data_IF_223313994120
#
_entry.id   IF_223313994120
#
_cell.length_a   1.000
_cell.length_b   1.000
_cell.length_c   1.000
_cell.angle_alpha   90.00
_cell.angle_beta   90.00
_cell.angle_gamma   90.00
#
_symmetry.space_group_name_H-M   'P 1'
#
loop_
_entity.id
_entity.type
_entity.pdbx_description
1 polymer ?
#
# COMPACT_ATOMS: atom_id res chain seq x y z
N UNK A 1 -7.12 28.14 11.96
CA UNK A 1 -8.00 28.48 11.86
C UNK A 1 -7.95 27.29 12.33
N UNK A 2 -8.01 28.50 11.74
CA UNK A 2 -8.24 27.67 12.35
C UNK A 2 -7.77 27.54 12.00
N UNK A 3 -7.30 26.83 11.23
CA UNK A 3 -7.76 26.46 11.41
C UNK A 3 -7.79 26.08 11.97
N UNK A 4 -7.10 25.84 11.34
CA UNK A 4 -7.24 25.16 11.59
C UNK A 4 -6.75 24.88 11.30
N UNK A 5 -6.07 25.09 10.83
CA UNK A 5 -5.89 24.44 11.41
C UNK A 5 -6.11 23.98 11.04
N UNK A 6 -5.69 24.41 10.48
CA UNK A 6 -5.79 23.66 10.19
C UNK A 6 -5.60 23.34 10.29
N UNK A 7 -5.42 23.70 9.81
CA UNK A 7 -5.99 22.77 10.07
C UNK A 7 -5.41 22.27 10.02
N UNK A 8 -5.35 22.59 9.52
CA UNK A 8 -5.00 22.44 9.93
C UNK A 8 -5.57 21.95 9.52
N UNK A 9 -4.27 22.57 9.26
CA UNK A 9 -4.53 22.05 9.15
C UNK A 9 -5.08 22.08 8.89
N UNK A 10 -4.92 22.58 8.88
CA UNK A 10 -5.59 22.01 8.30
C UNK A 10 -6.17 22.42 7.52
N UNK A 11 -6.05 22.88 7.84
CA UNK A 11 -6.86 23.61 7.90
C UNK A 11 -6.94 24.18 7.25
N UNK A 12 -6.56 24.86 7.22
CA UNK A 12 -7.07 25.21 7.18
C UNK A 12 -7.39 24.99 6.43
N UNK A 13 -6.52 25.72 6.11
CA UNK A 13 -7.08 25.71 5.63
C UNK A 13 -7.40 25.21 5.30
N UNK A 14 -7.33 25.91 4.90
CA UNK A 14 -8.04 25.03 5.19
C UNK A 14 -7.64 25.10 4.08
N UNK A 15 -7.96 25.53 3.63
CA UNK A 15 -8.35 25.43 3.13
C UNK A 15 -8.55 25.07 2.78
N UNK A 16 -7.98 25.49 2.50
CA UNK A 16 -8.37 25.47 1.88
C UNK A 16 -8.25 25.43 0.88
N UNK A 17 -8.12 25.82 1.03
CA UNK A 17 -8.22 25.60 0.31
C UNK A 17 -8.42 25.44 -0.29
N UNK A 18 -8.61 25.25 -0.95
CA UNK A 18 -8.42 25.00 -1.50
C UNK A 18 -8.70 24.76 -2.31
N UNK A 19 -8.37 24.87 -2.47
CA UNK A 19 -8.78 24.15 -2.96
C UNK A 19 -8.28 24.01 -3.62
N UNK A 20 -9.10 24.14 -4.21
CA UNK A 20 -8.61 23.39 -4.37
C UNK A 20 -7.90 23.15 -5.15
N UNK A 21 -7.62 23.26 -5.13
CA UNK A 21 -7.46 22.80 -5.71
C UNK A 21 -6.51 22.43 -5.99
N UNK A 22 -6.33 22.20 -6.00
CA UNK A 22 -5.22 21.55 -6.32
C UNK A 22 -4.46 21.13 -6.51
N UNK A 23 -4.80 21.16 -5.21
CA UNK A 23 -3.39 20.10 -5.59
C UNK A 23 -3.04 19.45 -6.05
N UNK A 24 -1.84 19.39 -5.61
CA UNK A 24 -1.23 18.92 -6.87
C UNK A 24 -0.30 17.78 -6.38
N UNK A 25 0.15 17.60 -5.27
CA UNK A 25 0.81 15.90 -4.71
C UNK A 25 -0.20 14.97 -5.32
N UNK A 26 -0.75 14.26 -5.49
CA UNK A 26 -1.35 12.81 -5.52
C UNK A 26 -1.29 11.67 -4.27
N UNK A 27 -1.88 11.63 -3.90
CA UNK A 27 -1.77 11.11 -2.72
C UNK A 27 -1.05 9.81 -2.76
N UNK A 28 -1.06 8.80 -2.08
CA UNK A 28 -0.86 7.57 -2.62
C UNK A 28 -2.05 6.70 -3.45
N UNK A 29 -1.58 6.11 -4.71
CA UNK A 29 -2.40 4.57 -4.93
C UNK A 29 -2.68 3.62 -4.10
N UNK A 30 -3.88 3.66 -4.17
CA UNK A 30 -4.37 2.18 -2.96
C UNK A 30 -5.12 1.30 -3.48
N UNK A 31 -4.90 0.16 -3.19
CA UNK A 31 -5.17 -1.25 -3.48
C UNK A 31 -5.34 -2.10 -2.62
N UNK A 32 -6.49 -2.49 -2.44
CA UNK A 32 -6.85 -3.71 -1.34
C UNK A 32 -6.97 -4.92 -2.11
N UNK A 33 -6.25 -5.92 -1.25
CA UNK A 33 -6.07 -7.16 -2.16
C UNK A 33 -6.10 -8.38 -0.84
N UNK A 34 -6.96 -9.33 -1.53
CA UNK A 34 -7.22 -10.49 -0.10
C UNK A 34 -6.17 -11.45 -1.10
N UNK A 35 -5.73 -11.61 0.17
CA UNK A 35 -4.66 -12.89 0.59
C UNK A 35 -5.42 -14.65 0.07
N UNK A 36 -5.88 -14.93 -0.70
CA UNK A 36 -6.02 -16.41 -1.37
C UNK A 36 -5.62 -17.48 -1.35
N UNK A 37 -4.07 -17.64 -0.98
CA UNK A 37 -3.33 -18.41 -0.97
C UNK A 37 -3.45 -19.45 0.84
N UNK A 38 -3.30 -20.73 0.50
CA UNK A 38 -3.37 -21.50 1.69
C UNK A 38 -3.17 -20.99 3.04
N UNK A 39 -1.44 -20.79 3.01
CA UNK A 39 -0.46 -20.58 3.96
C UNK A 39 -0.50 -19.11 4.32
N UNK A 40 -1.21 -18.37 3.37
CA UNK A 40 -1.10 -16.71 3.67
C UNK A 40 0.43 -16.44 3.07
N UNK A 41 0.45 -15.40 3.74
CA UNK A 41 2.13 -14.62 3.42
C UNK A 41 3.16 -15.03 4.51
N UNK A 42 3.60 -16.10 4.19
CA UNK A 42 4.92 -16.79 5.09
C UNK A 42 6.14 -16.15 3.89
N UNK A 43 7.19 -16.80 4.11
CA UNK A 43 8.33 -16.35 3.45
C UNK A 43 8.47 -16.27 2.16
N UNK A 44 8.24 -16.97 1.17
CA UNK A 44 8.32 -17.42 -0.07
C UNK A 44 7.16 -16.34 -0.71
N UNK A 45 5.84 -16.18 -0.51
CA UNK A 45 4.95 -15.34 -0.55
C UNK A 45 5.80 -13.97 -0.51
N UNK A 46 6.10 -13.67 0.59
CA UNK A 46 6.74 -12.72 1.26
C UNK A 46 7.93 -11.29 0.22
N UNK A 47 8.43 -13.18 -0.04
CA UNK A 47 9.80 -12.80 -0.99
C UNK A 47 9.36 -12.09 -2.33
N UNK A 48 8.16 -13.02 -2.99
CA UNK A 48 7.47 -12.79 -4.14
C UNK A 48 7.08 -11.27 -4.35
N UNK A 49 6.51 -10.95 -3.41
CA UNK A 49 6.15 -9.60 -3.17
C UNK A 49 7.56 -8.53 -2.96
N UNK A 50 8.30 -8.38 -2.40
CA UNK A 50 9.41 -7.83 -2.29
C UNK A 50 10.34 -7.80 -3.38
N UNK A 51 10.11 -9.17 -4.37
CA UNK A 51 10.58 -8.90 -5.64
C UNK A 51 9.95 -8.06 -6.79
N UNK A 52 8.55 -7.88 -6.80
CA UNK A 52 8.00 -7.30 -7.76
C UNK A 52 8.35 -5.64 -7.12
N UNK A 53 7.66 -5.32 -5.74
CA UNK A 53 7.97 -3.97 -5.30
C UNK A 53 9.56 -3.36 -5.37
N UNK A 54 10.57 -4.31 -5.53
CA UNK A 54 11.96 -3.47 -5.71
C UNK A 54 12.35 -3.20 -7.09
N UNK A 55 11.49 -4.28 -8.24
CA UNK A 55 11.77 -3.18 -9.28
C UNK A 55 11.12 -1.70 -9.85
N UNK A 56 10.52 -1.08 -9.04
CA UNK A 56 9.98 0.10 -8.97
C UNK A 56 10.62 0.87 -8.02
N UNK A 57 10.58 2.43 -8.40
CA UNK A 57 11.11 3.33 -7.61
C UNK A 57 10.09 3.62 -7.00
N UNK A 58 8.56 3.51 -7.03
CA UNK A 58 7.74 4.30 -6.11
C UNK A 58 7.71 3.53 -4.88
N UNK A 59 7.52 4.21 -3.38
CA UNK A 59 7.40 3.78 -2.03
C UNK A 59 6.52 3.21 -2.14
N UNK A 60 6.05 2.01 -1.21
CA UNK A 60 5.13 1.20 -0.71
C UNK A 60 4.78 1.35 0.44
N UNK A 61 3.68 0.82 1.40
CA UNK A 61 3.41 0.48 2.08
C UNK A 61 2.12 -0.58 2.69
N UNK A 62 2.64 -1.50 3.48
CA UNK A 62 1.11 -2.67 3.16
C UNK A 62 0.88 -2.15 4.64
N UNK A 63 -0.83 -2.28 4.61
CA UNK A 63 -1.30 -2.20 5.87
C UNK A 63 -2.60 -3.51 6.15
N UNK A 64 -2.82 -4.03 7.22
CA UNK A 64 -3.71 -4.55 7.88
C UNK A 64 -3.74 -4.37 9.16
N UNK A 65 -5.17 -4.38 9.79
CA UNK A 65 -5.63 -4.25 10.75
C UNK A 65 -4.83 -3.19 11.81
N UNK A 66 -4.50 -1.83 11.03
CA UNK A 66 -3.85 -0.30 11.66
C UNK A 66 -2.28 -0.79 11.65
N UNK A 67 -2.21 -1.77 11.46
CA UNK A 67 -0.56 -2.12 11.37
C UNK A 67 0.25 -1.78 9.83
N UNK A 68 1.02 -0.66 9.76
CA UNK A 68 1.62 -0.55 8.60
C UNK A 68 3.13 -1.20 8.30
N UNK A 69 3.72 -1.61 7.24
CA UNK A 69 4.89 -2.06 7.20
C UNK A 69 5.46 -1.14 5.61
N UNK A 70 6.87 -1.65 5.48
CA UNK A 70 7.14 -1.15 4.50
C UNK A 70 7.01 -2.48 3.63
N UNK A 71 6.83 -2.22 2.26
CA UNK A 71 6.20 -3.10 1.13
C UNK A 71 7.56 -3.35 0.73
N UNK A 72 8.46 -2.90 0.73
CA UNK A 72 9.93 -3.83 0.70
C UNK A 72 10.82 -4.42 1.02
N UNK A 73 9.97 -4.73 2.30
CA UNK A 73 11.07 -5.47 3.89
C UNK A 73 9.95 -7.07 3.89
N UNK A 74 11.04 -7.79 3.64
CA UNK A 74 10.43 -9.50 3.82
C UNK A 74 9.78 -9.33 5.22
N UNK A 75 10.82 -9.01 5.91
CA UNK A 75 10.28 -9.12 7.47
C UNK A 75 9.05 -8.30 7.82
N UNK A 76 9.13 -7.27 7.12
CA UNK A 76 7.58 -6.07 7.22
C UNK A 76 6.59 -6.91 7.03
N UNK A 77 6.80 -7.76 6.36
CA UNK A 77 5.23 -8.57 5.38
C UNK A 77 4.94 -9.54 6.08
N UNK A 78 5.84 -10.09 6.46
CA UNK A 78 5.90 -11.79 7.45
C UNK A 78 5.71 -11.06 9.09
N UNK A 79 5.66 -9.98 9.24
CA UNK A 79 5.33 -9.38 11.14
C UNK A 79 3.70 -9.25 10.87
N UNK A 80 3.33 -8.92 9.86
CA UNK A 80 1.69 -8.57 9.33
C UNK A 80 1.17 -9.99 9.70
N UNK A 81 1.56 -10.94 9.25
CA UNK A 81 0.82 -12.08 9.50
C UNK A 81 -0.74 -12.21 8.92
N UNK A 82 -0.59 -11.51 7.59
CA UNK A 82 -1.48 -12.21 7.00
C UNK A 82 -1.89 -13.77 6.38
N UNK A 83 -2.77 -13.92 7.11
CA UNK A 83 -3.44 -15.00 6.39
C UNK A 83 -4.39 -15.79 5.73
N UNK A 84 -5.16 -16.41 4.92
CA UNK A 84 -5.89 -16.58 3.64
C UNK A 84 -7.30 -15.98 4.64
N UNK A 85 -7.46 -15.01 3.16
CA UNK A 85 -8.98 -14.34 3.60
C UNK A 85 -8.39 -12.74 4.27
N UNK A 86 -7.48 -12.94 4.65
CA UNK A 86 -6.73 -11.43 4.73
C UNK A 86 -7.05 -10.19 4.07
N UNK A 87 -7.60 -9.27 3.75
CA UNK A 87 -7.07 -8.20 3.37
C UNK A 87 -5.90 -7.17 3.66
N UNK A 88 -5.43 -7.04 2.59
CA UNK A 88 -3.90 -6.15 3.19
C UNK A 88 -4.23 -5.31 2.17
N UNK A 89 -3.66 -4.02 2.36
CA UNK A 89 -3.64 -2.72 1.84
C UNK A 89 -2.53 -2.22 1.62
N UNK A 90 -2.67 -2.11 -0.21
CA UNK A 90 -1.34 -1.41 -0.58
C UNK A 90 -1.21 0.23 -0.72
N UNK A 91 -0.20 1.27 -0.71
CA UNK A 91 -0.62 2.11 -0.50
C UNK A 91 0.82 2.59 -1.21
N UNK A 92 0.98 3.02 -2.48
CA UNK A 92 1.97 3.26 -3.14
C UNK A 92 1.83 4.21 -3.92
N UNK A 93 3.28 5.46 -3.67
CA UNK A 93 3.42 6.53 -4.20
C UNK A 93 4.72 6.83 -4.99
N UNK A 94 4.37 7.22 -6.19
CA UNK A 94 5.41 7.47 -6.93
C UNK A 94 4.76 7.19 -8.53
N UNK A 95 6.02 7.93 -9.59
CA UNK A 95 5.11 7.56 -11.44
C UNK A 95 5.04 6.17 -11.48
N UNK A 96 5.31 5.10 -11.08
CA UNK A 96 5.79 3.57 -11.42
C UNK A 96 4.48 2.87 -10.28
N UNK A 97 4.16 3.79 -9.35
CA UNK A 97 3.13 2.82 -8.72
C UNK A 97 1.97 2.23 -9.13
N UNK A 98 1.20 3.07 -10.22
CA UNK A 98 0.31 2.55 -10.57
C UNK A 98 0.56 0.67 -11.43
N UNK A 99 1.70 0.70 -12.06
CA UNK A 99 2.16 -0.17 -12.49
C UNK A 99 2.92 -1.39 -11.56
N UNK A 100 3.51 -1.56 -10.56
CA UNK A 100 3.37 -1.66 -9.38
C UNK A 100 2.30 -2.82 -8.59
N UNK A 101 1.24 -1.61 -8.41
CA UNK A 101 -0.22 -2.08 -8.04
C UNK A 101 -0.78 -3.44 -8.82
N UNK A 102 -0.84 -3.05 -10.41
CA UNK A 102 -1.08 -4.26 -11.44
C UNK A 102 -0.14 -5.38 -11.11
N UNK A 103 0.72 -5.29 -10.87
CA UNK A 103 1.80 -6.72 -10.86
C UNK A 103 1.40 -7.30 -9.93
N UNK A 104 1.36 -6.55 -8.81
CA UNK A 104 1.09 -7.11 -7.17
C UNK A 104 -0.39 -7.80 -7.34
N UNK A 105 -1.73 -7.37 -7.84
CA UNK A 105 -3.32 -7.85 -7.86
C UNK A 105 -2.61 -9.57 -8.99
N UNK A 106 -2.00 -9.20 -9.87
CA UNK A 106 -1.67 -10.42 -10.60
C UNK A 106 -1.02 -11.39 -9.78
N UNK A 107 0.06 -11.37 -8.33
CA UNK A 107 0.62 -12.08 -7.80
C UNK A 107 -0.80 -13.07 -6.95
N UNK A 108 -1.77 -11.85 -6.32
CA UNK A 108 -2.13 -12.47 -5.66
C UNK A 108 -3.42 -12.99 -6.24
N UNK A 109 -3.44 -12.76 -7.65
CA UNK A 109 -4.76 -13.58 -8.09
C UNK A 109 -3.94 -14.73 -8.86
N UNK A 110 -3.19 -15.34 -9.01
CA UNK A 110 -2.52 -16.57 -8.67
C UNK A 110 -1.74 -16.86 -7.65
N UNK A 111 -2.24 -16.60 -7.25
CA UNK A 111 -2.12 -17.37 -5.23
C UNK A 111 -0.80 -17.71 -4.70
N UNK A 112 -0.05 -16.51 -5.65
CA UNK A 112 1.32 -16.85 -5.26
C UNK A 112 2.31 -17.93 -5.73
N UNK A 113 1.46 -18.41 -6.89
CA UNK A 113 1.97 -19.78 -7.67
C UNK A 113 1.66 -20.75 -7.00
N UNK A 114 0.86 -21.07 -5.55
CA UNK A 114 0.98 -22.10 -4.66
C UNK A 114 -0.06 -22.67 -5.63
N UNK A 115 0.47 -24.18 -5.07
CA UNK A 115 -0.57 -25.28 -5.81
C UNK A 115 -1.77 -25.75 -4.73
#
# INVERSE_FOLDING_TARGET
>A
LGLQAVASRRTLFGQMAMDKTTTTTPGPNVKELVVQNKMGIHARPAAMIVRITNKFKADVFVEKDEEQVNGKSIMGLMMLAAGKGSKVKFLATGDDAPQMLTELEQLFTRKFDEA
#
